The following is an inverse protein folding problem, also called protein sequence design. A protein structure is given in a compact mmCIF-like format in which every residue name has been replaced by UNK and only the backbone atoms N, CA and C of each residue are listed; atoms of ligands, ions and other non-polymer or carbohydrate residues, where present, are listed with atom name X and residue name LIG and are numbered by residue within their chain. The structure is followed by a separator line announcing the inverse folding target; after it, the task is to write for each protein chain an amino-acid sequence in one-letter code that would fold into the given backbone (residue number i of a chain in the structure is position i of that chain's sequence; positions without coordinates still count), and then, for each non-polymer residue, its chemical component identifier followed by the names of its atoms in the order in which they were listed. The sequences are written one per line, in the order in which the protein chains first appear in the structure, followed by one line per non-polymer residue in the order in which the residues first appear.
data_IF_667080174115
#
_entry.id   IF_667080174115
#
_cell.length_a   1.000
_cell.length_b   1.000
_cell.length_c   1.000
_cell.angle_alpha   90.00
_cell.angle_beta   90.00
_cell.angle_gamma   90.00
#
_symmetry.space_group_name_H-M   'P 1'
#
loop_
_entity.id
_entity.type
_entity.pdbx_description
1 polymer ?
#
# COMPACT_ATOMS: atom_id res chain seq x y z
N UNK A 1 -7.19 -13.16 5.55
CA UNK A 1 -6.67 -11.63 5.01
C UNK A 1 -6.56 -11.77 3.53
N UNK A 2 -7.92 -11.40 2.78
CA UNK A 2 -7.99 -11.50 1.74
C UNK A 2 -7.20 -9.75 0.87
N UNK A 3 -6.49 -10.03 -0.12
CA UNK A 3 -6.40 -8.43 -0.64
C UNK A 3 -6.87 -8.19 -2.20
N UNK A 4 -6.72 -8.10 -2.95
CA UNK A 4 -7.17 -7.39 -4.19
C UNK A 4 -6.60 -6.33 -4.89
N UNK A 5 -5.65 -5.84 -5.54
CA UNK A 5 -4.71 -4.60 -6.20
C UNK A 5 -6.16 -4.13 -7.06
N UNK A 6 -6.90 -2.64 -6.80
CA UNK A 6 -7.40 -2.27 -7.27
C UNK A 6 -6.50 -0.61 -8.40
N UNK A 7 -5.19 -1.15 -8.45
CA UNK A 7 -4.47 -0.13 -9.33
C UNK A 7 -3.88 0.73 -8.66
N UNK A 8 -2.52 1.51 -9.42
CA UNK A 8 -1.76 2.17 -8.55
C UNK A 8 -1.11 2.46 -6.68
N UNK A 9 -1.75 2.91 -6.15
CA UNK A 9 -1.80 2.48 -4.74
C UNK A 9 -3.03 1.89 -3.94
N UNK A 10 -3.83 1.79 -4.28
CA UNK A 10 -5.45 1.42 -4.14
C UNK A 10 -5.44 -0.09 -4.11
N UNK A 11 -5.57 -0.46 -3.03
CA UNK A 11 -6.23 -2.05 -2.26
C UNK A 11 -7.66 -2.23 -2.09
N UNK A 12 -8.31 -3.11 -2.16
CA UNK A 12 -9.40 -3.33 -1.56
C UNK A 12 -8.90 -5.17 -0.61
N UNK A 13 -8.85 -5.06 1.14
CA UNK A 13 -8.56 -5.74 1.81
C UNK A 13 -9.92 -6.35 2.53
N UNK A 14 -10.19 -7.60 2.57
CA UNK A 14 -11.23 -7.89 3.56
C UNK A 14 -10.47 -8.87 4.79
N UNK A 15 -10.81 -8.25 5.68
CA UNK A 15 -10.93 -8.92 6.90
C UNK A 15 -12.00 -9.59 7.83
N UNK A 16 -12.42 -10.32 8.31
CA UNK A 16 -13.60 -10.79 8.46
C UNK A 16 -14.56 -10.60 7.92
N UNK A 17 -15.50 -9.56 8.49
CA UNK A 17 -16.46 -8.78 7.97
C UNK A 17 -16.14 -7.56 7.41
N UNK A 18 -14.94 -7.24 7.44
CA UNK A 18 -14.61 -5.67 7.04
C UNK A 18 -13.98 -5.41 5.74
N UNK A 19 -14.66 -4.47 5.23
CA UNK A 19 -13.29 -4.26 3.77
C UNK A 19 -12.86 -2.87 4.19
N UNK A 20 -11.88 -2.76 3.68
CA UNK A 20 -10.31 -1.41 3.85
C UNK A 20 -10.13 -1.49 1.73
N UNK A 21 -10.38 -0.18 1.66
CA UNK A 21 -9.83 0.48 0.91
C UNK A 21 -8.69 1.81 0.77
N UNK A 22 -7.88 0.94 0.72
CA UNK A 22 -6.84 2.27 0.78
C UNK A 22 -6.58 2.95 -0.59
N UNK A 23 -6.30 4.60 -0.13
CA UNK A 23 -5.94 5.54 -1.42
C UNK A 23 -7.17 5.32 -2.63
N UNK A 24 -8.17 4.97 -2.46
CA UNK A 24 -9.16 5.10 -3.40
C UNK A 24 -8.47 6.26 -4.39
N UNK A 25 -9.36 6.36 -6.00
CA UNK A 25 -8.62 7.35 -6.99
C UNK A 25 -9.79 7.46 -7.77
N UNK A 26 -9.33 8.63 -8.74
CA UNK A 26 -11.02 8.83 -9.72
C UNK A 26 -10.46 8.11 -11.17
N UNK A 27 -11.04 8.46 -12.11
CA UNK A 27 -10.75 7.68 -13.39
C UNK A 27 -9.89 8.85 -14.35
N UNK A 28 -9.21 9.84 -13.84
CA UNK A 28 -8.56 10.78 -14.36
C UNK A 28 -7.04 10.30 -14.14
N UNK A 29 -7.09 9.21 -12.59
CA UNK A 29 -5.61 8.20 -13.08
C UNK A 29 -5.72 7.10 -13.98
N UNK A 30 -6.66 6.91 -14.92
CA UNK A 30 -6.96 6.18 -16.26
C UNK A 30 -7.19 4.65 -15.80
N UNK A 31 -7.74 3.99 -14.76
CA UNK A 31 -7.92 2.80 -14.43
C UNK A 31 -9.43 2.91 -14.79
N UNK A 32 -10.35 2.18 -15.24
CA UNK A 32 -11.53 1.89 -15.22
C UNK A 32 -11.64 2.41 -13.48
N UNK A 33 -13.08 2.70 -13.46
CA UNK A 33 -13.62 2.90 -11.96
C UNK A 33 -14.66 1.71 -11.96
N UNK A 34 -14.44 0.63 -10.97
CA UNK A 34 -15.91 -0.36 -10.82
C UNK A 34 -16.46 0.64 -9.38
N UNK A 35 -17.80 0.68 -8.86
CA UNK A 35 -18.62 0.73 -7.91
C UNK A 35 -18.12 -0.53 -6.69
N UNK A 36 -17.58 0.14 -5.36
CA UNK A 36 -17.07 -0.45 -4.23
C UNK A 36 -17.49 -0.11 -3.15
N UNK A 37 -17.32 -0.74 -1.98
CA UNK A 37 -18.01 -0.57 -0.51
C UNK A 37 -17.46 -0.91 0.04
N UNK A 38 -17.02 -0.17 0.94
CA UNK A 38 -16.27 -0.67 2.26
C UNK A 38 -16.59 -0.01 3.19
N UNK A 39 -16.37 -0.38 5.10
CA UNK A 39 -16.72 -0.14 6.17
C UNK A 39 -15.36 0.98 6.59
N UNK A 40 -14.40 0.78 5.59
CA UNK A 40 -12.97 1.61 5.98
C UNK A 40 -12.37 2.04 4.90
N UNK A 41 -12.06 3.79 4.88
CA UNK A 41 -11.04 4.00 3.62
C UNK A 41 -10.00 4.98 4.64
N UNK A 42 -8.90 4.22 4.38
CA UNK A 42 -7.65 5.17 4.47
C UNK A 42 -7.13 5.81 3.57
N UNK A 43 -6.56 7.07 3.63
CA UNK A 43 -6.25 7.95 2.34
C UNK A 43 -4.81 8.76 2.82
N UNK A 44 -3.50 8.04 2.30
CA UNK A 44 -2.14 8.38 3.09
C UNK A 44 -1.99 9.69 2.63
N UNK A 45 -2.19 10.64 1.82
CA UNK A 45 -2.44 11.92 1.47
C UNK A 45 -3.22 12.62 0.54
N UNK A 46 -3.06 14.32 -0.07
CA UNK A 46 -4.68 14.49 0.04
C UNK A 46 -4.21 14.94 -1.75
N UNK A 47 -2.77 14.28 -2.13
CA UNK A 47 -3.12 14.22 -3.45
C UNK A 47 -4.46 13.59 -4.44
N UNK A 48 -4.76 13.93 -5.66
CA UNK A 48 -5.74 13.69 -6.48
C UNK A 48 -5.77 12.35 -7.14
N UNK A 49 -4.46 11.28 -6.82
CA UNK A 49 -4.55 10.03 -7.21
C UNK A 49 -4.83 8.85 -6.03
N UNK A 50 -4.58 9.91 -4.85
CA UNK A 50 -4.97 9.38 -3.77
C UNK A 50 -6.38 9.40 -2.85
N UNK A 51 -7.45 10.38 -2.87
CA UNK A 51 -7.91 10.40 -2.07
C UNK A 51 -9.63 10.70 -2.73
N UNK A 52 -9.76 10.37 -3.91
CA UNK A 52 -10.73 10.16 -3.92
C UNK A 52 -12.51 9.36 -3.74
N UNK A 53 -12.25 9.62 -2.47
CA UNK A 53 -13.39 8.76 -1.01
C UNK A 53 -14.65 9.04 -1.75
N UNK A 54 -14.52 10.08 -2.39
CA UNK A 54 -16.90 10.50 -2.79
C UNK A 54 -17.11 9.06 -3.76
N UNK A 55 -16.04 8.28 -4.59
CA UNK A 55 -16.19 7.26 -5.34
C UNK A 55 -16.38 5.90 -4.70
N UNK A 56 -16.16 5.79 -3.38
CA UNK A 56 -16.45 4.50 -2.21
C UNK A 56 -17.92 4.85 -1.40
N UNK A 57 -18.70 3.86 -1.75
CA UNK A 57 -19.92 3.38 -1.20
C UNK A 57 -19.78 2.99 0.20
N UNK A 58 -21.30 2.99 0.63
CA UNK A 58 -20.91 2.13 1.91
C UNK A 58 -20.79 3.00 3.60
N UNK A 59 -21.02 4.27 3.34
CA UNK A 59 -20.10 5.63 4.16
C UNK A 59 -19.36 5.01 4.99
N UNK A 60 -17.89 4.72 4.25
CA UNK A 60 -16.74 4.41 4.97
C UNK A 60 -16.52 5.11 6.20
N UNK A 61 -15.53 4.81 7.33
CA UNK A 61 -15.02 5.74 8.22
C UNK A 61 -13.67 5.79 7.52
N UNK A 62 -13.27 7.22 7.32
CA UNK A 62 -12.16 7.57 6.33
C UNK A 62 -11.30 8.03 7.75
N UNK A 63 -9.75 7.31 7.40
CA UNK A 63 -8.66 7.69 8.15
C UNK A 63 -7.75 8.19 7.39
N UNK A 64 -7.36 9.60 7.83
CA UNK A 64 -6.19 10.34 6.90
C UNK A 64 -5.21 11.02 7.24
N UNK A 65 -5.27 10.69 8.94
CA UNK A 65 -4.07 11.61 9.73
C UNK A 65 -3.59 10.14 10.47
N UNK A 66 -2.58 10.76 10.71
CA UNK A 66 -1.44 9.55 11.87
C UNK A 66 -2.21 9.71 13.29
N UNK A 67 -2.19 8.65 13.69
CA UNK A 67 -3.08 8.39 15.03
C UNK A 67 -3.44 6.97 15.43
N UNK A 68 -4.11 6.41 16.24
CA UNK A 68 -4.41 4.90 16.64
C UNK A 68 -5.94 4.81 16.43
N UNK A 69 -6.23 3.87 15.64
CA UNK A 69 -7.54 4.05 15.27
C UNK A 69 -8.20 2.70 15.37
N UNK A 70 -9.07 1.89 16.28
CA UNK A 70 -10.18 0.96 16.05
C UNK A 70 -11.32 0.84 15.95
N UNK A 71 -11.43 0.00 14.60
CA UNK A 71 -12.81 -0.23 13.91
C UNK A 71 -13.42 -1.77 14.05
N UNK A 72 -13.96 -1.93 14.72
CA UNK A 72 -14.55 -3.34 14.95
C UNK A 72 -12.93 -4.46 15.81
N UNK A 73 -13.01 -5.40 15.25
CA UNK A 73 -11.43 -6.07 15.34
C UNK A 73 -9.74 -5.54 14.15
N UNK A 74 -10.74 -4.46 13.67
CA UNK A 74 -9.18 -4.21 12.67
C UNK A 74 -8.94 -2.93 13.45
N UNK A 75 -7.22 -3.02 13.90
CA UNK A 75 -7.06 -1.61 14.30
C UNK A 75 -5.92 -1.11 13.25
N UNK A 76 -5.76 0.36 13.18
CA UNK A 76 -5.42 1.18 11.97
C UNK A 76 -4.32 2.13 12.99
N UNK A 77 -2.72 1.99 12.58
CA UNK A 77 -2.08 2.99 12.95
C UNK A 77 -1.34 3.86 12.21
N UNK A 78 -1.42 4.59 11.98
CA UNK A 78 -1.16 6.15 10.86
C UNK A 78 0.37 6.86 11.45
N UNK A 79 1.55 6.69 10.83
CA UNK A 79 2.49 6.99 11.03
C UNK A 79 3.09 8.05 9.98
N UNK A 80 3.93 9.53 10.52
CA UNK A 80 3.76 10.39 9.81
C UNK A 80 5.10 10.53 8.88
N UNK A 81 5.16 10.34 7.98
CA UNK A 81 6.25 10.33 6.64
C UNK A 81 6.04 11.31 5.88
N UNK A 82 7.14 11.56 4.80
CA UNK A 82 7.20 12.20 3.32
C UNK A 82 7.06 11.71 2.40
N UNK A 83 6.24 12.59 1.28
CA UNK A 83 6.68 12.20 0.30
C UNK A 83 7.80 12.66 -0.39
N UNK A 84 9.02 13.29 -0.05
CA UNK A 84 10.04 13.37 -0.54
C UNK A 84 10.84 13.64 0.54
N UNK A 85 12.57 13.40 -0.26
CA UNK A 85 13.54 13.23 0.65
C UNK A 85 13.99 14.86 1.29
N UNK A 86 13.02 15.78 1.38
CA UNK A 86 12.83 17.18 1.82
C UNK A 86 12.29 17.62 3.02
N UNK A 87 11.76 16.43 3.56
CA UNK A 87 10.93 16.63 4.84
C UNK A 87 9.33 17.00 4.68
N UNK A 88 8.82 16.98 2.89
CA UNK A 88 7.71 17.61 2.15
C UNK A 88 8.15 18.66 2.26
N UNK A 89 8.89 19.04 1.54
CA UNK A 89 9.17 20.66 1.03
C UNK A 89 8.73 20.61 -0.49
N UNK A 90 8.73 19.86 -1.10
CA UNK A 90 8.68 19.78 -2.28
C UNK A 90 6.78 18.38 -2.88
N UNK A 91 6.48 18.13 -2.18
CA UNK A 91 5.25 16.99 -2.43
C UNK A 91 4.41 16.82 -1.01
N UNK A 92 5.00 17.41 -0.03
CA UNK A 92 3.92 17.62 0.84
C UNK A 92 4.14 16.28 1.86
N UNK A 93 3.48 16.18 3.05
CA UNK A 93 3.07 14.90 3.80
C UNK A 93 2.67 13.51 3.35
N UNK A 94 3.42 12.41 4.06
CA UNK A 94 2.53 11.36 3.59
C UNK A 94 2.36 10.53 5.16
N UNK A 95 1.10 9.72 5.00
CA UNK A 95 1.03 8.57 6.25
C UNK A 95 0.70 7.24 5.45
N UNK A 96 2.14 6.88 6.71
CA UNK A 96 1.64 5.34 6.29
C UNK A 96 1.12 4.50 7.45
N UNK A 97 0.27 3.29 7.08
CA UNK A 97 -1.36 2.57 7.55
C UNK A 97 -0.70 1.04 7.83
N UNK A 98 -0.16 0.88 9.12
CA UNK A 98 -0.15 -0.22 9.77
C UNK A 98 -2.12 -0.92 9.97
N UNK A 99 -1.94 -2.10 9.29
CA UNK A 99 -3.12 -2.38 9.21
C UNK A 99 -3.47 -3.80 10.30
N UNK A 100 -3.83 -3.90 11.03
CA UNK A 100 -3.72 -5.43 12.27
C UNK A 100 -4.96 -5.61 12.23
N UNK A 101 -5.11 -7.04 11.77
CA UNK A 101 -6.38 -7.88 11.99
C UNK A 101 -5.99 -9.24 11.66
N UNK A 102 -6.92 -10.30 12.11
CA UNK A 102 -6.26 -12.06 11.94
C UNK A 102 -4.89 -12.61 12.15
N UNK A 103 -4.15 -11.70 13.40
CA UNK A 103 -2.80 -12.02 13.77
C UNK A 103 -1.71 -11.72 12.55
N UNK A 104 -2.29 -10.42 11.81
CA UNK A 104 -1.30 -10.42 10.56
C UNK A 104 -1.53 -8.69 10.59
N UNK A 105 0.00 -7.91 10.10
CA UNK A 105 0.08 -6.89 10.33
C UNK A 105 0.64 -6.29 8.66
N UNK A 106 -0.30 -5.69 8.13
CA UNK A 106 -0.01 -4.94 6.87
C UNK A 106 0.36 -3.63 7.27
N UNK A 107 1.49 -3.40 5.99
CA UNK A 107 1.41 -2.05 6.04
C UNK A 107 1.61 -1.24 4.65
N UNK A 108 0.82 -0.41 4.70
CA UNK A 108 0.49 0.76 3.41
C UNK A 108 1.48 1.38 3.46
N UNK A 109 2.67 1.86 2.76
CA UNK A 109 3.60 2.80 2.58
C UNK A 109 2.90 4.38 1.80
N UNK A 110 1.76 4.25 1.56
CA UNK A 110 1.47 4.99 0.61
C UNK A 110 2.45 5.96 -0.61
N UNK A 111 2.73 6.94 -1.08
CA UNK A 111 3.88 7.63 -1.47
C UNK A 111 5.13 7.69 -0.98
N UNK A 112 5.54 6.95 -0.17
CA UNK A 112 7.08 7.25 1.01
C UNK A 112 7.70 7.73 -0.22
N UNK A 113 8.42 8.64 0.00
CA UNK A 113 9.73 9.55 -0.88
C UNK A 113 11.05 9.18 -0.22
N UNK A 114 11.52 8.82 1.17
CA UNK A 114 12.24 8.11 1.86
C UNK A 114 12.48 7.08 2.38
N UNK A 115 13.33 6.64 2.80
CA UNK A 115 14.37 5.38 3.28
C UNK A 115 13.63 5.93 4.69
N UNK A 116 12.94 4.70 5.90
CA UNK A 116 12.51 5.03 7.39
C UNK A 116 13.91 4.99 7.75
N UNK A 117 13.82 5.97 9.22
CA UNK A 117 15.04 5.87 10.21
C UNK A 117 14.55 4.29 11.14
N UNK A 118 15.61 4.09 11.76
CA UNK A 118 15.77 2.81 12.62
C UNK A 118 14.27 3.27 13.77
N UNK A 119 14.55 4.26 14.41
CA UNK A 119 13.65 4.61 14.99
C UNK A 119 11.97 4.48 14.74
N UNK A 120 11.98 4.92 12.94
CA UNK A 120 10.91 4.68 12.59
C UNK A 120 10.16 3.70 12.54
N UNK A 121 11.24 2.74 12.10
CA UNK A 121 10.85 1.06 12.11
C UNK A 121 10.87 0.37 13.35
N UNK A 122 11.64 0.24 14.24
CA UNK A 122 11.04 0.19 15.87
C UNK A 122 9.96 0.74 16.38
N UNK A 123 9.57 2.10 15.93
CA UNK A 123 7.74 2.30 16.29
C UNK A 123 6.54 1.58 15.42
N UNK A 124 7.79 1.23 14.28
CA UNK A 124 6.02 0.85 13.17
C UNK A 124 6.06 -0.62 13.99
N UNK A 125 6.87 -1.47 14.22
CA UNK A 125 7.28 -2.39 14.58
C UNK A 125 7.07 -3.98 13.65
N UNK A 126 6.75 -4.88 13.90
CA UNK A 126 6.79 -6.41 12.99
C UNK A 126 5.66 -6.22 11.80
N UNK A 127 6.25 -6.37 10.38
CA UNK A 127 5.33 -6.17 9.52
C UNK A 127 5.13 -7.87 8.74
N UNK A 128 4.06 -8.34 8.22
CA UNK A 128 4.10 -9.38 7.46
C UNK A 128 3.43 -9.10 6.14
N UNK A 129 2.83 -8.64 5.91
CA UNK A 129 2.51 -8.26 4.56
C UNK A 129 3.13 -6.20 4.18
N UNK A 130 3.48 -6.51 2.95
CA UNK A 130 4.56 -4.73 3.09
C UNK A 130 4.01 -4.10 1.43
N UNK A 131 2.95 -3.17 1.85
CA UNK A 131 2.17 -2.68 0.19
C UNK A 131 3.43 -1.65 0.16
N UNK A 132 4.82 -1.68 -0.67
CA UNK A 132 5.80 -0.89 -1.34
C UNK A 132 5.29 -0.24 -2.90
N UNK A 133 5.94 1.52 -2.53
CA UNK A 133 6.11 1.96 -3.83
C UNK A 133 7.19 1.40 -4.89
N UNK A 134 7.20 1.31 -5.88
CA UNK A 134 8.40 0.98 -6.49
C UNK A 134 8.61 2.16 -7.73
N UNK A 135 8.09 3.14 -8.21
CA UNK A 135 8.04 4.00 -9.44
C UNK A 135 8.78 4.97 -9.08
N UNK A 136 9.90 5.23 -8.32
CA UNK A 136 10.89 5.97 -8.54
C UNK A 136 10.77 7.57 -8.98
N UNK A 137 9.50 7.93 -9.43
CA UNK A 137 10.04 9.32 -10.42
C UNK A 137 8.76 9.99 -9.03
N UNK A 138 7.83 9.97 -8.04
CA UNK A 138 7.66 10.44 -7.43
C UNK A 138 7.56 10.00 -5.94
N UNK A 139 7.94 8.52 -5.60
CA UNK A 139 8.03 7.88 -4.71
C UNK A 139 9.46 7.91 -4.56
N UNK A 140 9.80 6.36 -3.30
CA UNK A 140 11.18 6.06 -3.55
C UNK A 140 11.43 4.96 -4.83
N UNK A 141 12.39 4.16 -5.29
CA UNK A 141 12.71 3.88 -6.37
C UNK A 141 12.84 2.50 -5.95
N UNK A 142 13.21 1.53 -7.53
CA UNK A 142 13.85 0.24 -7.04
C UNK A 142 14.88 -0.18 -6.06
N UNK A 143 15.55 0.84 -5.73
CA UNK A 143 17.03 0.34 -4.93
C UNK A 143 16.84 0.85 -2.84
N UNK A 144 16.15 2.05 -3.46
CA UNK A 144 15.66 2.26 -1.93
C UNK A 144 14.24 1.26 -1.52
N UNK A 145 13.56 1.17 -2.62
CA UNK A 145 12.49 0.05 -2.12
C UNK A 145 13.23 -1.41 -1.62
N UNK A 146 13.88 -1.59 -2.51
CA UNK A 146 14.80 -2.95 -1.78
C UNK A 146 15.22 -2.75 -0.57
N UNK A 147 16.24 -1.72 -0.05
CA UNK A 147 16.52 -1.00 1.05
C UNK A 147 15.29 -1.58 2.40
N UNK A 148 14.42 -0.52 1.78
CA UNK A 148 13.11 -0.18 2.83
C UNK A 148 12.78 -2.12 3.05
N UNK A 149 12.50 -2.62 2.33
CA UNK A 149 12.56 -4.35 2.40
C UNK A 149 13.03 -4.70 3.23
N UNK A 150 14.92 -4.58 3.40
CA UNK A 150 15.50 -5.28 4.14
C UNK A 150 15.80 -4.86 5.60
N UNK A 151 15.03 -3.59 5.10
CA UNK A 151 14.99 -2.64 6.82
C UNK A 151 13.81 -3.14 7.58
N UNK A 152 12.60 -3.10 6.99
CA UNK A 152 11.19 -3.87 7.49
C UNK A 152 11.37 -5.35 7.92
N UNK A 153 12.15 -6.33 6.93
CA UNK A 153 11.69 -7.79 6.57
C UNK A 153 10.58 -8.24 6.75
N UNK A 154 9.52 -8.36 5.69
CA UNK A 154 8.22 -8.63 5.83
C UNK A 154 8.31 -10.17 5.16
N UNK A 155 7.33 -10.88 5.27
CA UNK A 155 7.34 -12.40 4.47
C UNK A 155 6.68 -12.04 3.41
N UNK A 156 5.72 -11.29 2.88
CA UNK A 156 4.96 -10.83 1.59
C UNK A 156 5.43 -9.41 1.02
N UNK A 157 5.79 -9.03 -0.06
CA UNK A 157 5.94 -7.60 -0.65
C UNK A 157 5.10 -7.54 -1.48
N UNK A 158 4.33 -6.95 -1.61
CA UNK A 158 3.39 -6.21 -3.28
C UNK A 158 4.11 -5.27 -3.51
N UNK A 159 4.66 -4.47 -4.63
CA UNK A 159 5.11 -4.15 -5.48
C UNK A 159 3.45 -2.92 -5.68
N UNK A 160 3.59 -1.83 -5.69
CA UNK A 160 2.78 -0.80 -6.03
C UNK A 160 2.70 0.49 -6.78
N UNK A 161 2.41 1.05 -7.19
CA UNK A 161 2.23 2.76 -7.72
C UNK A 161 3.73 2.46 -8.67
N UNK A 162 3.16 1.76 -9.64
CA UNK A 162 4.52 1.66 -10.92
C UNK A 162 3.87 1.63 -12.23
N UNK A 163 4.44 1.59 -13.41
CA UNK A 163 3.96 1.86 -14.80
C UNK A 163 2.88 1.08 -15.31
N UNK A 164 2.07 1.12 -15.72
CA UNK A 164 0.94 0.33 -16.26
C UNK A 164 0.34 0.48 -17.56
N UNK A 165 -0.01 -0.27 -18.18
CA UNK A 165 -0.60 0.12 -19.42
C UNK A 165 -2.02 1.06 -19.10
N UNK A 166 -2.44 1.13 -18.26
CA UNK A 166 -3.83 2.31 -17.99
C UNK A 166 -3.39 3.97 -17.45
N UNK A 167 -2.38 3.78 -16.69
CA UNK A 167 -1.74 5.08 -16.21
C UNK A 167 -1.79 6.47 -16.98
N UNK A 168 -2.08 7.41 -16.83
CA UNK A 168 -2.18 8.83 -17.24
C UNK A 168 -0.75 9.10 -17.54
N UNK A 169 0.14 8.46 -16.69
CA UNK A 169 1.77 9.54 -16.76
C UNK A 169 2.90 8.65 -16.32
N UNK A 170 4.01 9.08 -16.46
CA UNK A 170 4.85 7.67 -16.49
C UNK A 170 5.86 8.21 -15.26
N UNK A 171 5.71 6.12 -15.03
CA UNK A 171 6.09 6.00 -13.87
C UNK A 171 7.49 5.01 -14.07
N UNK A 172 8.50 4.62 -13.03
CA UNK A 172 9.43 3.28 -13.97
C UNK A 172 8.27 1.78 -13.42
N UNK A 173 8.81 0.76 -14.45
CA UNK A 173 8.28 -0.46 -14.48
C UNK A 173 8.26 -1.12 -13.78
N UNK A 174 7.72 -2.24 -13.04
CA UNK A 174 7.44 -3.09 -12.36
C UNK A 174 9.03 -3.73 -12.22
N UNK A 175 9.50 -4.38 -13.24
CA UNK A 175 10.69 -5.20 -13.72
C UNK A 175 12.08 -4.03 -13.22
N UNK A 176 11.62 -3.29 -12.79
CA UNK A 176 13.08 -2.45 -12.34
C UNK A 176 13.14 -2.89 -10.48
N UNK A 177 12.01 -3.53 -10.08
CA UNK A 177 12.01 -3.89 -8.58
C UNK A 177 12.41 -5.78 -8.73
N UNK A 178 11.05 -6.24 -9.68
CA UNK A 178 11.23 -7.75 -9.55
C UNK A 178 12.56 -8.12 -10.13
N UNK A 179 12.91 -8.06 -10.97
CA UNK A 179 14.33 -8.47 -11.90
C UNK A 179 15.31 -8.63 -10.60
N UNK A 180 15.51 -8.08 -8.74
CA UNK A 180 16.09 -7.88 -7.99
C UNK A 180 16.30 -9.56 -7.36
N UNK A 181 14.91 -10.08 -7.57
CA UNK A 181 15.03 -11.90 -7.16
C UNK A 181 14.67 -12.58 -7.98
N UNK A 182 15.13 -13.63 -7.63
CA UNK A 182 15.20 -15.27 -8.26
C UNK A 182 13.67 -15.59 -8.56
N UNK A 183 12.31 -15.52 -7.52
CA UNK A 183 11.40 -16.03 -7.70
C UNK A 183 10.34 -15.01 -7.30
N UNK A 184 9.51 -14.77 -8.15
CA UNK A 184 7.99 -13.26 -8.41
C UNK A 184 6.95 -14.45 -8.70
N UNK A 185 5.93 -13.84 -7.64
CA UNK A 185 4.94 -14.67 -7.90
C UNK A 185 3.78 -13.83 -9.14
N UNK A 186 2.92 -14.06 -9.94
CA UNK A 186 1.90 -12.99 -10.31
C UNK A 186 0.91 -13.60 -9.77
N UNK A 187 -0.57 -12.64 -9.05
CA UNK A 187 -1.65 -13.94 -8.52
C UNK A 187 -2.41 -12.18 -8.81
N UNK A 188 -3.48 -13.04 -9.11
CA UNK A 188 -5.23 -12.17 -9.36
C UNK A 188 -5.77 -11.73 -7.74
N UNK A 189 -5.19 -11.98 -6.98
CA UNK A 189 -5.39 -11.83 -5.04
C UNK A 189 -4.39 -12.83 -4.69
N UNK A 190 -4.65 -11.94 -3.29
CA UNK A 190 -3.90 -12.84 -2.18
C UNK A 190 -4.90 -12.98 -1.18
N UNK A 191 -4.93 -14.73 -0.94
CA UNK A 191 -5.82 -14.60 0.38
C UNK A 191 -4.51 -15.31 1.48
N UNK A 192 -4.40 -14.61 2.75
CA UNK A 192 -3.28 -15.43 3.61
C UNK A 192 -3.66 -15.47 4.92
N UNK A 193 -3.19 -15.93 5.64
CA UNK A 193 -3.48 -16.27 7.09
C UNK A 193 -2.28 -16.66 7.73
N UNK A 194 -2.10 -16.18 9.26
CA UNK A 194 -0.67 -16.03 9.44
C UNK A 194 -0.23 -17.58 9.65
N UNK A 195 -0.88 -18.45 9.76
CA UNK A 195 0.14 -19.98 9.10
C UNK A 195 0.65 -19.98 8.20
N UNK A 196 0.19 -18.79 7.17
CA UNK A 196 0.90 -19.48 5.64
C UNK A 196 2.19 -18.92 5.56
N UNK A 197 2.50 -18.20 6.82
CA UNK A 197 3.76 -16.99 5.71
C UNK A 197 5.17 -18.13 6.31
N UNK A 198 6.10 -17.34 5.55
CA UNK A 198 7.15 -18.46 5.45
C UNK A 198 8.29 -18.21 5.90
N UNK A 199 9.54 -18.60 6.08
CA UNK A 199 10.78 -17.96 6.26
C UNK A 199 11.47 -16.99 5.80
N UNK A 200 11.16 -17.44 4.45
CA UNK A 200 12.11 -16.29 3.24
C UNK A 200 10.55 -15.20 2.90
N UNK A 201 11.02 -14.04 2.31
CA UNK A 201 10.18 -13.55 2.05
C UNK A 201 9.68 -13.75 0.61
N UNK A 202 8.05 -13.68 0.37
CA UNK A 202 7.65 -13.87 -0.97
C UNK A 202 7.52 -12.38 -1.64
N UNK A 203 8.18 -12.19 -2.93
CA UNK A 203 7.64 -11.16 -3.82
C UNK A 203 6.25 -11.57 -5.00
N UNK A 204 5.24 -10.78 -4.49
CA UNK A 204 4.16 -11.10 -5.20
C UNK A 204 3.60 -9.78 -5.75
N UNK A 205 3.47 -9.68 -7.93
CA UNK A 205 3.20 -8.75 -7.89
C UNK A 205 0.96 -9.02 -8.33
N UNK A 206 0.51 -8.53 -7.93
CA UNK A 206 -0.64 -8.77 -7.88
C UNK A 206 -1.33 -8.27 -9.27
N UNK A 207 -2.30 -8.77 -10.19
CA UNK A 207 -2.92 -8.00 -10.78
C UNK A 207 -4.00 -7.25 -10.63
N UNK A 208 -4.18 -6.18 -12.04
CA UNK A 208 -4.99 -5.30 -11.93
C UNK A 208 -6.28 -5.76 -12.25
N UNK A 209 -7.40 -6.03 -11.38
CA UNK A 209 -8.58 -7.05 -11.33
C UNK A 209 -9.71 -5.49 -12.19
N UNK A 210 -8.96 -5.44 -13.89
CA UNK A 210 -10.82 -5.45 -14.11
C UNK A 210 -12.02 -6.13 -14.14
N UNK A 211 -13.02 -5.83 -13.54
CA UNK A 211 -13.92 -6.34 -12.92
C UNK A 211 -14.69 -7.22 -13.67
#
# INVERSE_FOLDING_TARGET
MLLKWLGHASFEITTGSTRIITDPFDEKLGYPLLPREAEIVTVSHQHWDHNAVNFVGGQPRVISEPGLYGVGDVLIQGYPTFHDRQKGRERGKNTIFKISAEDLNLLHLGDLGHILSQEQIKEIGPIDILLLPVGGKYTVGSDEAFEIMQLIKPQVVIPMHFMTPHLSFELDPVERFTSKFERVQKLPYLDIKKQDLMTEPKIIVLEYLMG
#
